data_IF_018496552976
#
_entry.id   IF_018496552976
#
_cell.length_a   1.000
_cell.length_b   1.000
_cell.length_c   1.000
_cell.angle_alpha   90.00
_cell.angle_beta   90.00
_cell.angle_gamma   90.00
#
_symmetry.space_group_name_H-M   'P 1'
#
loop_
_entity.id
_entity.type
_entity.pdbx_description
1 polymer ?
#
# COMPACT_ATOMS: atom_id res chain seq x y z
N UNK A 1 32.29 9.87 16.98
CA UNK A 1 31.99 10.54 15.81
C UNK A 1 31.26 9.69 14.45
N UNK A 2 30.10 10.42 14.12
CA UNK A 2 29.32 9.59 13.11
C UNK A 2 29.80 9.53 11.60
N UNK A 3 30.14 8.49 11.27
CA UNK A 3 31.11 8.56 9.80
C UNK A 3 30.44 8.91 9.00
N UNK A 4 30.05 10.33 8.40
CA UNK A 4 29.30 11.05 7.34
C UNK A 4 29.82 10.25 5.65
N UNK A 5 31.50 9.95 6.10
CA UNK A 5 31.53 8.88 4.65
C UNK A 5 30.80 8.01 4.74
N UNK A 6 30.02 7.03 5.44
CA UNK A 6 28.86 5.82 5.82
C UNK A 6 27.86 6.91 4.50
N UNK A 7 27.52 7.69 4.71
CA UNK A 7 25.97 8.30 3.82
C UNK A 7 26.44 8.76 2.44
N UNK A 8 27.90 9.43 1.99
CA UNK A 8 28.89 9.33 0.77
C UNK A 8 28.32 8.39 -0.10
N UNK A 9 28.91 7.07 0.23
CA UNK A 9 28.97 5.62 0.11
C UNK A 9 27.74 4.73 -0.17
N UNK A 10 26.20 5.11 0.53
CA UNK A 10 25.10 4.49 0.50
C UNK A 10 25.18 4.73 -1.13
N UNK A 11 24.47 3.71 -2.10
CA UNK A 11 24.87 3.48 -3.17
C UNK A 11 23.72 4.73 -3.88
N UNK A 12 24.16 5.25 -4.85
CA UNK A 12 23.42 6.47 -5.55
C UNK A 12 22.06 6.12 -6.10
N UNK A 13 21.73 4.55 -5.85
CA UNK A 13 20.55 4.54 -6.33
C UNK A 13 19.29 4.55 -4.46
N UNK A 14 19.85 4.16 -3.70
CA UNK A 14 18.97 4.45 -2.71
C UNK A 14 17.48 5.92 -2.82
N UNK A 15 18.26 7.15 -2.60
CA UNK A 15 17.64 8.48 -2.76
C UNK A 15 16.81 8.40 -3.76
N UNK A 16 17.14 8.35 -4.80
CA UNK A 16 15.75 8.10 -5.69
C UNK A 16 14.20 7.09 -5.26
N UNK A 17 14.76 6.07 -4.79
CA UNK A 17 13.75 5.26 -4.04
C UNK A 17 13.21 5.33 -2.63
N UNK A 18 14.12 6.23 -2.13
CA UNK A 18 13.56 6.92 -0.79
C UNK A 18 12.49 7.74 -0.78
N UNK A 19 12.95 8.67 -2.06
CA UNK A 19 12.12 9.61 -2.89
C UNK A 19 10.29 9.16 -3.55
N UNK A 20 10.67 7.94 -4.02
CA UNK A 20 9.51 7.54 -4.54
C UNK A 20 8.55 6.78 -3.90
N UNK A 21 9.42 6.45 -2.78
CA UNK A 21 8.66 5.40 -1.74
C UNK A 21 7.64 6.89 -1.01
N UNK A 22 8.78 7.90 -0.59
CA UNK A 22 7.77 9.15 -0.18
C UNK A 22 6.66 9.69 -0.77
N UNK A 23 6.74 9.78 -1.85
CA UNK A 23 5.79 10.34 -2.83
C UNK A 23 4.46 9.78 -3.02
N UNK A 24 5.08 8.05 -2.77
CA UNK A 24 3.70 6.98 -3.39
C UNK A 24 2.57 6.68 -1.44
N UNK A 25 3.72 6.96 -0.50
CA UNK A 25 2.88 7.23 0.89
C UNK A 25 2.39 8.31 0.69
N UNK A 26 2.81 9.44 0.13
CA UNK A 26 2.09 11.16 0.26
C UNK A 26 0.40 10.78 -0.84
N UNK A 27 0.60 9.97 -1.72
CA UNK A 27 -0.48 9.74 -2.34
C UNK A 27 -1.22 8.94 -1.82
N UNK A 28 -0.80 7.62 -1.43
CA UNK A 28 -1.74 7.11 -0.63
C UNK A 28 -2.59 7.80 0.62
N UNK A 29 -2.04 8.34 1.09
CA UNK A 29 -2.50 9.05 2.38
C UNK A 29 -3.63 10.29 1.80
N UNK A 30 -3.04 10.59 0.78
CA UNK A 30 -4.18 12.09 0.37
C UNK A 30 -5.49 10.95 0.05
N UNK A 31 -5.08 9.78 -0.65
CA UNK A 31 -6.67 8.85 -1.24
C UNK A 31 -7.25 8.89 0.15
N UNK A 32 -6.52 7.95 1.13
CA UNK A 32 -7.47 7.29 2.22
C UNK A 32 -7.79 8.22 2.92
N UNK A 33 -7.11 9.74 3.53
CA UNK A 33 -8.17 11.37 3.57
C UNK A 33 -9.28 11.25 3.11
N UNK A 34 -8.70 11.34 1.79
CA UNK A 34 -10.45 11.60 0.70
C UNK A 34 -11.74 10.92 1.19
N UNK A 35 -11.10 9.51 0.62
CA UNK A 35 -12.00 7.85 1.15
C UNK A 35 -12.52 8.49 2.75
N UNK A 36 -12.30 9.26 3.68
CA UNK A 36 -12.57 9.04 5.01
C UNK A 36 -13.63 10.56 5.22
N UNK A 37 -13.00 11.24 4.31
CA UNK A 37 -13.23 12.51 4.86
C UNK A 37 -14.46 12.81 3.99
N UNK A 38 -14.71 12.56 2.78
CA UNK A 38 -15.53 12.71 1.91
C UNK A 38 -17.10 12.88 1.67
N UNK A 39 -17.71 12.40 2.55
CA UNK A 39 -19.37 12.62 3.32
C UNK A 39 -19.31 13.88 3.78
N UNK A 40 -18.20 15.46 3.83
CA UNK A 40 -18.38 16.16 4.40
C UNK A 40 -19.25 17.23 3.37
N UNK A 41 -18.80 16.94 1.99
CA UNK A 41 -19.01 18.03 1.13
C UNK A 41 -20.15 17.28 -0.37
N UNK A 42 -21.34 18.58 -0.18
CA UNK A 42 -22.08 18.28 -1.52
C UNK A 42 -21.28 18.19 -2.48
N UNK A 43 -19.99 18.83 -3.12
CA UNK A 43 -19.57 18.43 -4.42
C UNK A 43 -18.96 17.09 -4.56
N UNK A 44 -19.24 15.85 -3.76
CA UNK A 44 -18.40 14.76 -3.60
C UNK A 44 -19.37 13.84 -4.37
N UNK A 45 -19.84 13.97 -5.86
CA UNK A 45 -20.58 13.00 -6.25
C UNK A 45 -19.65 11.93 -6.76
N UNK A 46 -20.00 10.69 -6.25
CA UNK A 46 -19.31 9.20 -6.23
C UNK A 46 -18.53 9.10 -5.40
N UNK A 47 -18.42 9.81 -4.26
CA UNK A 47 -17.65 9.17 -3.63
C UNK A 47 -18.13 8.95 -2.45
N UNK A 48 -19.03 7.72 -2.22
CA UNK A 48 -20.20 7.60 -1.58
C UNK A 48 -19.59 5.99 -1.54
N UNK A 49 -20.19 5.46 -0.06
CA UNK A 49 -19.99 4.00 -0.12
C UNK A 49 -21.21 2.83 -0.75
N UNK A 50 -22.40 3.49 -0.47
CA UNK A 50 -23.90 2.89 -0.82
C UNK A 50 -24.54 4.41 -0.93
N UNK A 51 -25.30 4.61 -2.11
CA UNK A 51 -26.40 5.30 -2.68
C UNK A 51 -27.74 4.26 -2.34
N UNK A 52 -28.73 4.81 -1.88
CA UNK A 52 -30.19 4.55 -1.51
C UNK A 52 -30.78 5.61 -2.40
N UNK A 53 -31.65 4.82 -3.87
CA UNK A 53 -32.76 5.80 -4.62
C UNK A 53 -33.60 5.34 -5.05
N UNK A 54 -34.88 6.06 -4.41
CA UNK A 54 -35.79 5.64 -5.05
C UNK A 54 -36.40 5.41 -6.04
N UNK A 55 -36.98 4.17 -6.82
CA UNK A 55 -37.43 3.89 -8.38
C UNK A 55 -38.94 4.35 -8.61
N UNK A 56 -38.45 5.85 -8.15
CA UNK A 56 -39.94 6.58 -8.01
C UNK A 56 -40.25 6.83 -10.03
N UNK A 57 -41.41 6.54 -10.37
CA UNK A 57 -41.65 6.72 -11.98
C UNK A 57 -41.46 8.22 -12.16
N UNK A 58 -40.77 8.42 -13.34
CA UNK A 58 -40.50 9.94 -13.35
C UNK A 58 -42.01 10.57 -13.52
N UNK A 59 -42.15 11.42 -12.54
CA UNK A 59 -43.37 12.93 -12.38
C UNK A 59 -43.10 13.34 -13.99
N UNK A 60 -44.29 12.86 -14.46
CA UNK A 60 -44.61 13.58 -15.87
C UNK A 60 -44.56 15.00 -16.03
N UNK A 61 -43.18 15.30 -16.19
CA UNK A 61 -42.71 16.71 -16.11
C UNK A 61 -43.66 17.23 -17.29
N UNK A 62 -44.53 18.03 -17.15
CA UNK A 62 -45.18 18.37 -18.22
C UNK A 62 -44.21 19.13 -19.31
N UNK A 63 -44.11 18.63 -20.51
CA UNK A 63 -43.18 18.61 -21.85
C UNK A 63 -43.14 19.75 -21.70
N UNK A 64 -42.15 20.81 -21.85
CA UNK A 64 -41.98 22.25 -22.71
C UNK A 64 -40.68 22.64 -22.62
N UNK A 65 -39.82 22.03 -21.66
CA UNK A 65 -38.54 22.52 -21.92
C UNK A 65 -37.56 21.65 -22.91
N UNK A 66 -38.13 22.31 -24.48
CA UNK A 66 -37.33 22.04 -25.63
C UNK A 66 -36.17 22.87 -25.47
N UNK A 67 -34.87 22.06 -25.93
CA UNK A 67 -33.87 22.58 -25.85
C UNK A 67 -32.83 23.69 -25.18
N UNK A 68 -31.66 22.53 -24.32
CA UNK A 68 -30.59 22.83 -24.40
C UNK A 68 -29.66 21.92 -24.11
N UNK A 69 -29.36 20.52 -24.39
CA UNK A 69 -27.83 20.17 -24.10
C UNK A 69 -27.42 19.12 -25.09
N UNK A 70 -26.79 20.09 -26.03
CA UNK A 70 -25.50 18.95 -27.28
C UNK A 70 -24.69 19.68 -26.89
N UNK A 71 -23.74 18.63 -26.96
CA UNK A 71 -22.45 18.63 -26.89
C UNK A 71 -21.30 18.95 -25.49
N UNK A 72 -21.06 17.75 -24.91
CA UNK A 72 -19.95 17.37 -24.26
C UNK A 72 -19.72 15.95 -24.80
N UNK A 73 -18.48 15.80 -24.86
CA UNK A 73 -17.98 14.36 -25.74
C UNK A 73 -18.45 12.94 -25.43
N UNK A 74 -17.83 12.14 -26.57
CA UNK A 74 -18.25 10.69 -26.49
C UNK A 74 -16.94 10.22 -25.76
N UNK A 75 -17.33 9.42 -24.60
CA UNK A 75 -16.45 8.01 -24.53
C UNK A 75 -17.01 6.64 -24.13
N UNK A 76 -17.15 6.43 -25.53
CA UNK A 76 -18.17 4.94 -25.68
C UNK A 76 -17.10 3.97 -24.79
N UNK A 77 -17.74 3.80 -23.30
CA UNK A 77 -16.98 2.51 -22.87
C UNK A 77 -18.19 1.24 -22.59
N UNK A 78 -18.18 0.88 -23.82
CA UNK A 78 -19.18 -0.69 -24.59
C UNK A 78 -19.30 -1.97 -23.16
N UNK A 79 -19.49 -1.81 -21.97
CA UNK A 79 -19.31 -2.76 -20.72
C UNK A 79 -20.71 -3.80 -21.29
N UNK A 80 -20.06 -4.49 -22.29
CA UNK A 80 -21.21 -5.85 -22.86
C UNK A 80 -21.11 -6.45 -21.45
N UNK A 81 -22.11 -6.73 -20.48
CA UNK A 81 -22.33 -7.63 -19.47
C UNK A 81 -22.20 -9.03 -19.87
N UNK A 82 -20.72 -9.78 -19.96
CA UNK A 82 -20.74 -11.03 -19.91
C UNK A 82 -21.73 -11.80 -18.33
N UNK A 83 -22.58 -12.16 -18.33
CA UNK A 83 -23.05 -12.80 -17.56
C UNK A 83 -22.11 -14.60 -17.57
N UNK A 84 -21.19 -14.55 -16.55
CA UNK A 84 -20.68 -16.00 -16.25
C UNK A 84 -20.20 -16.36 -15.01
N UNK A 85 -20.81 -17.71 -14.90
CA UNK A 85 -20.10 -18.56 -13.40
C UNK A 85 -21.13 -18.20 -12.45
N UNK A 86 -22.51 -18.67 -12.63
CA UNK A 86 -23.51 -19.60 -11.54
C UNK A 86 -22.01 -20.83 -10.60
N UNK A 87 -21.96 -20.36 -9.41
CA UNK A 87 -21.23 -21.26 -8.87
C UNK A 87 -22.28 -22.50 -8.80
N UNK A 88 -21.61 -23.88 -8.79
CA UNK A 88 -22.65 -24.94 -8.99
C UNK A 88 -21.83 -25.57 -7.72
N UNK A 89 -23.53 -25.39 -6.89
CA UNK A 89 -23.44 -26.42 -5.33
C UNK A 89 -23.66 -28.11 -5.94
N UNK A 90 -23.10 -28.68 -5.76
CA UNK A 90 -23.11 -30.23 -5.84
C UNK A 90 -23.58 -30.92 -4.38
N UNK A 91 -24.93 -30.98 -4.74
CA UNK A 91 -25.57 -31.81 -4.37
C UNK A 91 -25.51 -33.61 -4.26
N UNK A 92 -24.87 -34.15 -3.76
CA UNK A 92 -24.57 -35.80 -3.85
C UNK A 92 -25.80 -36.46 -3.73
N UNK A 93 -26.78 -36.58 -4.61
CA UNK A 93 -27.93 -37.68 -4.64
C UNK A 93 -27.92 -38.91 -5.15
N UNK A 94 -28.03 -39.94 -4.96
CA UNK A 94 -28.19 -41.35 -5.45
C UNK A 94 -28.62 -41.53 -7.20
N UNK A 95 -28.45 -42.73 -7.67
CA UNK A 95 -29.55 -42.77 -9.00
C UNK A 95 -30.37 -43.48 -8.99
N UNK A 96 -31.79 -43.16 -9.58
CA UNK A 96 -32.76 -43.83 -9.70
C UNK A 96 -33.41 -43.49 -11.24
N UNK A 97 -33.24 -44.87 -11.65
CA UNK A 97 -33.88 -45.09 -13.32
C UNK A 97 -35.34 -43.94 -13.90
N UNK A 98 -34.66 -43.48 -15.07
CA UNK A 98 -35.49 -43.42 -16.57
C UNK A 98 -36.73 -43.77 -16.54
N UNK A 99 -37.28 -42.52 -17.25
CA UNK A 99 -38.95 -42.73 -18.01
C UNK A 99 -39.01 -41.62 -18.75
N UNK A 100 -39.06 -41.44 -19.68
CA UNK A 100 -39.59 -40.20 -20.96
C UNK A 100 -41.07 -40.28 -20.32
N UNK A 101 -41.60 -39.04 -20.89
CA UNK A 101 -42.51 -38.81 -21.54
C UNK A 101 -42.63 -37.35 -21.80
N UNK A 102 -43.24 -37.08 -23.08
CA UNK A 102 -43.59 -35.52 -23.80
C UNK A 102 -44.65 -35.11 -22.99
N UNK A 103 -44.80 -33.55 -22.94
CA UNK A 103 -46.47 -33.07 -22.87
C UNK A 103 -46.15 -31.35 -22.73
N UNK A 104 -46.47 -30.63 -23.90
CA UNK A 104 -47.11 -29.63 -23.96
C UNK A 104 -46.89 -28.51 -22.75
N UNK A 105 -46.86 -26.66 -23.91
CA UNK A 105 -46.42 -25.96 -23.48
C UNK A 105 -47.77 -25.29 -22.75
N UNK A 106 -47.43 -25.12 -21.15
CA UNK A 106 -48.39 -24.38 -20.66
C UNK A 106 -47.41 -22.50 -20.16
N UNK A 107 -48.34 -21.57 -20.21
CA UNK A 107 -47.79 -20.58 -20.41
C UNK A 107 -47.48 -20.14 -18.31
N UNK A 108 -46.13 -20.09 -18.01
CA UNK A 108 -45.92 -19.76 -16.56
C UNK A 108 -47.14 -19.13 -15.76
N UNK A 109 -47.82 -19.84 -14.91
CA UNK A 109 -48.74 -18.78 -14.16
C UNK A 109 -47.91 -17.58 -13.31
N UNK A 110 -48.72 -16.73 -13.41
CA UNK A 110 -47.63 -15.73 -12.74
C UNK A 110 -47.49 -16.21 -10.90
N UNK A 111 -46.07 -16.29 -10.88
CA UNK A 111 -45.84 -16.60 -9.56
C UNK A 111 -46.74 -15.55 -8.41
N UNK A 112 -47.20 -15.99 -7.41
CA UNK A 112 -48.26 -15.90 -6.36
C UNK A 112 -47.79 -14.10 -6.13
N UNK A 113 -46.15 -14.17 -5.80
CA UNK A 113 -45.25 -13.28 -5.56
C UNK A 113 -45.17 -11.69 -6.65
N UNK A 114 -45.99 -12.05 -7.61
CA UNK A 114 -45.67 -10.75 -8.40
C UNK A 114 -47.02 -9.86 -8.10
N UNK A 115 -47.85 -10.49 -7.97
CA UNK A 115 -49.31 -9.78 -7.54
C UNK A 115 -49.31 -8.83 -6.25
N UNK A 116 -48.58 -9.98 -5.42
CA UNK A 116 -48.43 -9.10 -4.01
C UNK A 116 -47.69 -8.03 -3.80
N UNK A 117 -46.63 -8.36 -4.56
CA UNK A 117 -45.56 -6.87 -5.25
C UNK A 117 -46.44 -6.11 -5.84
N UNK A 118 -47.07 -5.54 -6.61
CA UNK A 118 -48.22 -4.60 -7.25
C UNK A 118 -48.95 -4.16 -6.26
N UNK A 119 -49.68 -4.72 -5.65
CA UNK A 119 -50.12 -4.56 -4.05
C UNK A 119 -49.37 -3.69 -3.43
N UNK A 120 -47.96 -4.15 -2.63
CA UNK A 120 -47.70 -3.21 -1.74
C UNK A 120 -46.87 -1.76 -2.42
N UNK A 121 -46.30 -1.99 -4.14
CA UNK A 121 -45.96 -0.94 -4.65
C UNK A 121 -46.97 0.14 -4.93
N UNK A 122 -48.67 -0.41 -4.82
CA UNK A 122 -49.50 0.29 -4.76
C UNK A 122 -50.20 1.20 -3.50
N UNK A 123 -49.93 0.13 -2.45
CA UNK A 123 -50.31 0.49 -1.47
C UNK A 123 -49.43 1.79 -0.62
N UNK A 124 -47.89 1.62 -1.46
CA UNK A 124 -47.01 3.16 -0.53
C UNK A 124 -47.11 4.15 -1.42
N UNK A 125 -47.61 3.97 -2.72
CA UNK A 125 -48.28 5.02 -3.30
C UNK A 125 -49.18 5.33 -2.80
N UNK A 126 -50.27 4.93 -2.38
CA UNK A 126 -51.10 5.50 -1.80
C UNK A 126 -50.87 6.47 -0.34
N UNK A 127 -50.32 5.58 0.43
CA UNK A 127 -49.35 6.36 1.33
C UNK A 127 -48.65 7.72 0.91
N UNK A 128 -47.61 7.58 0.31
CA UNK A 128 -47.33 8.97 -0.53
C UNK A 128 -48.17 10.11 -1.19
N UNK A 129 -49.34 9.21 -1.58
CA UNK A 129 -50.29 10.25 -2.20
C UNK A 129 -51.24 10.84 -0.81
N UNK A 130 -51.58 10.72 -0.25
CA UNK A 130 -52.57 10.62 0.97
C UNK A 130 -51.98 11.65 2.01
N UNK A 131 -50.25 11.14 2.43
CA UNK A 131 -49.52 12.29 2.84
C UNK A 131 -49.11 13.56 2.32
N UNK A 132 -49.73 13.81 0.95
CA UNK A 132 -50.23 15.47 0.57
C UNK A 132 -50.51 16.51 1.39
N UNK A 133 -50.36 16.46 2.59
CA UNK A 133 -50.31 17.44 3.61
C UNK A 133 -49.13 18.27 3.28
N UNK A 134 -49.21 19.54 2.20
CA UNK A 134 -48.60 20.44 2.16
C UNK A 134 -47.09 20.34 2.24
N UNK A 135 -46.33 19.01 2.22
CA UNK A 135 -44.84 19.17 2.53
C UNK A 135 -44.18 19.42 0.76
N UNK A 136 -43.55 20.24 0.56
CA UNK A 136 -43.10 21.07 -0.29
C UNK A 136 -41.28 20.04 -0.60
N UNK A 137 -41.26 19.58 0.26
CA UNK A 137 -39.93 18.70 -0.21
C UNK A 137 -40.03 16.97 -0.32
N UNK A 138 -39.60 16.70 -1.43
CA UNK A 138 -39.29 15.18 -1.68
C UNK A 138 -37.73 14.87 -1.48
N UNK A 139 -38.05 13.43 -1.03
CA UNK A 139 -36.65 12.59 -1.18
C UNK A 139 -36.25 11.48 -2.15
N UNK A 140 -35.33 11.84 -3.03
CA UNK A 140 -35.17 10.89 -3.92
C UNK A 140 -33.76 10.26 -3.78
N UNK A 141 -32.70 10.35 -2.92
CA UNK A 141 -31.59 9.74 -2.77
C UNK A 141 -31.02 10.17 -1.69
N UNK A 142 -30.39 8.83 -1.04
CA UNK A 142 -29.55 9.18 0.23
C UNK A 142 -28.48 8.31 0.31
N UNK A 143 -27.31 9.12 0.56
CA UNK A 143 -25.80 8.44 0.55
C UNK A 143 -25.32 8.08 1.81
N UNK A 144 -24.50 6.98 1.79
CA UNK A 144 -23.96 7.32 3.07
C UNK A 144 -22.62 7.31 2.58
N UNK A 145 -21.63 7.74 3.72
CA UNK A 145 -19.92 8.06 3.57
C UNK A 145 -19.67 7.72 5.57
N UNK A 146 -18.62 7.57 4.75
CA UNK A 146 -17.95 7.18 6.53
C UNK A 146 -17.76 8.43 7.52
N UNK A 147 -17.81 9.53 7.08
CA UNK A 147 -17.89 10.68 7.54
C UNK A 147 -19.26 11.13 8.28
N UNK A 148 -20.20 10.68 7.72
CA UNK A 148 -21.49 11.01 7.65
C UNK A 148 -22.30 10.67 6.17
N UNK A 149 -23.53 11.41 6.45
CA UNK A 149 -25.01 10.82 5.45
C UNK A 149 -24.76 12.32 4.99
N UNK A 150 -25.45 12.20 3.32
CA UNK A 150 -25.77 13.36 2.53
C UNK A 150 -27.20 13.24 2.16
N UNK A 151 -28.17 13.44 2.03
CA UNK A 151 -29.62 13.38 1.02
C UNK A 151 -29.48 14.38 0.18
N UNK A 152 -30.15 14.09 -1.00
CA UNK A 152 -30.67 14.76 -1.69
C UNK A 152 -31.97 15.89 -1.51
N UNK A 153 -32.37 16.66 -1.43
CA UNK A 153 -33.60 17.05 -1.06
C UNK A 153 -33.76 18.49 -2.32
N UNK A 154 -35.02 18.11 -2.77
CA UNK A 154 -35.19 18.65 -4.19
C UNK A 154 -36.76 19.53 -3.65
N UNK A 155 -36.59 20.85 -3.39
CA UNK A 155 -37.55 21.57 -3.15
C UNK A 155 -38.77 21.96 -4.67
N UNK A 156 -39.92 21.58 -4.25
CA UNK A 156 -40.89 22.29 -5.50
C UNK A 156 -41.49 23.52 -5.32
N UNK A 157 -40.80 24.61 -4.49
CA UNK A 157 -40.79 25.78 -5.20
C UNK A 157 -39.83 26.43 -5.67
N UNK A 158 -39.89 26.22 -7.10
CA UNK A 158 -39.23 27.24 -8.03
C UNK A 158 -38.00 27.68 -7.82
N UNK A 159 -37.10 27.13 -6.79
CA UNK A 159 -35.71 27.03 -6.95
C UNK A 159 -35.27 25.53 -7.91
N UNK A 160 -34.28 25.96 -9.17
CA UNK A 160 -33.76 25.39 -9.98
C UNK A 160 -32.48 24.84 -9.51
N UNK A 161 -32.60 23.48 -8.74
CA UNK A 161 -31.73 22.56 -8.21
C UNK A 161 -31.80 21.62 -7.32
N UNK A 162 -31.24 20.79 -7.14
CA UNK A 162 -31.20 19.41 -5.94
C UNK A 162 -30.20 20.00 -4.73
N UNK A 163 -30.18 19.91 -4.10
CA UNK A 163 -29.37 20.56 -2.69
C UNK A 163 -28.91 19.37 -1.79
N UNK A 164 -27.85 19.03 -1.98
CA UNK A 164 -27.58 18.17 -0.76
C UNK A 164 -27.44 18.49 0.43
N UNK A 165 -27.92 18.08 1.33
CA UNK A 165 -27.90 18.29 2.68
C UNK A 165 -26.87 17.50 3.73
N UNK A 166 -25.97 17.61 3.78
CA UNK A 166 -24.87 16.53 4.35
C UNK A 166 -24.43 16.91 5.87
N UNK A 167 -24.71 15.89 6.81
CA UNK A 167 -25.18 15.83 8.07
C UNK A 167 -24.36 15.03 9.00
N UNK A 168 -23.81 14.95 10.31
CA UNK A 168 -23.78 14.19 11.33
C UNK A 168 -25.41 12.86 11.10
N UNK A 169 -25.37 11.38 11.67
CA UNK A 169 -26.87 11.22 11.85
C UNK A 169 -27.52 11.61 12.28
N UNK A 170 -27.48 11.98 14.00
CA UNK A 170 -28.24 12.85 14.29
C UNK A 170 -28.96 14.01 14.07
N UNK A 171 -28.08 15.11 13.27
CA UNK A 171 -28.91 15.86 12.29
C UNK A 171 -29.61 15.41 11.69
N UNK A 172 -29.05 14.50 10.68
CA UNK A 172 -29.76 13.94 9.52
C UNK A 172 -30.98 13.45 9.84
N UNK A 173 -31.35 13.09 10.96
CA UNK A 173 -32.43 12.29 11.28
C UNK A 173 -33.62 13.67 11.93
N UNK A 174 -33.04 14.53 12.41
CA UNK A 174 -33.77 15.55 12.55
C UNK A 174 -34.85 16.42 11.29
N UNK A 175 -33.59 16.39 10.40
CA UNK A 175 -33.79 16.84 8.92
C UNK A 175 -35.05 16.31 8.28
N UNK A 176 -34.79 14.67 8.30
CA UNK A 176 -35.94 14.04 8.09
C UNK A 176 -37.25 13.64 8.37
N UNK A 177 -37.06 14.08 9.64
CA UNK A 177 -38.30 14.11 10.49
C UNK A 177 -39.32 15.22 10.45
N UNK A 178 -38.78 16.46 9.94
CA UNK A 178 -38.69 17.92 9.37
C UNK A 178 -39.34 17.65 8.15
N UNK A 179 -38.76 16.86 7.34
CA UNK A 179 -39.46 17.02 6.24
C UNK A 179 -40.40 16.06 5.36
N UNK A 180 -41.26 15.50 6.72
CA UNK A 180 -42.72 14.97 6.01
C UNK A 180 -42.61 13.95 5.38
N UNK A 181 -41.99 12.82 5.31
CA UNK A 181 -42.20 11.16 4.92
C UNK A 181 -41.52 10.45 4.16
N UNK A 182 -40.94 10.16 4.93
CA UNK A 182 -39.45 8.92 4.41
C UNK A 182 -40.42 7.46 4.71
N UNK A 183 -41.21 7.11 4.24
CA UNK A 183 -42.29 6.18 4.29
C UNK A 183 -41.23 5.09 4.70
N UNK A 184 -39.67 4.63 4.17
CA UNK A 184 -39.33 3.58 4.37
C UNK A 184 -38.22 3.62 5.21
N UNK A 185 -38.38 5.30 6.14
CA UNK A 185 -36.90 5.36 7.20
C UNK A 185 -35.46 4.82 6.44
N UNK A 186 -35.12 5.26 5.09
CA UNK A 186 -34.09 5.08 4.26
C UNK A 186 -33.05 5.75 5.48
N UNK A 187 -33.65 6.95 5.70
CA UNK A 187 -32.06 7.81 7.13
C UNK A 187 -31.94 6.29 8.03
N UNK A 188 -33.21 6.21 8.96
CA UNK A 188 -32.68 5.08 9.99
C UNK A 188 -32.04 4.14 9.43
N UNK A 189 -32.50 3.65 8.14
CA UNK A 189 -31.38 1.82 7.65
C UNK A 189 -30.03 2.36 7.35
N UNK A 190 -29.74 3.76 6.64
CA UNK A 190 -28.79 4.38 6.72
C UNK A 190 -27.82 4.38 7.55
N UNK A 191 -28.14 5.34 8.56
CA UNK A 191 -27.76 5.44 10.18
C UNK A 191 -27.53 3.87 10.64
N UNK A 192 -28.07 2.77 10.61
CA UNK A 192 -27.72 1.92 11.10
C UNK A 192 -26.66 0.76 10.19
N UNK A 193 -26.70 1.08 9.15
CA UNK A 193 -25.68 0.24 8.19
C UNK A 193 -24.22 1.20 8.93
N UNK A 194 -24.14 2.90 8.83
CA UNK A 194 -22.96 3.26 9.02
C UNK A 194 -22.86 2.91 10.64
N UNK A 195 -23.50 2.51 11.38
CA UNK A 195 -22.91 2.13 12.73
C UNK A 195 -23.00 1.00 12.82
N UNK A 196 -23.26 0.26 12.31
CA UNK A 196 -23.03 -1.16 12.59
C UNK A 196 -22.18 -2.06 11.26
N UNK A 197 -21.96 -1.65 10.14
CA UNK A 197 -21.17 -1.88 9.10
C UNK A 197 -20.64 -1.72 8.87
N UNK A 198 -20.48 -0.01 8.29
CA UNK A 198 -19.51 0.46 8.13
C UNK A 198 -18.64 0.61 9.05
N UNK A 199 -16.98 -0.01 8.91
CA UNK A 199 -16.15 0.01 10.22
C UNK A 199 -15.24 0.74 9.88
N UNK A 200 -15.06 1.92 10.11
CA UNK A 200 -14.49 3.03 10.25
C UNK A 200 -13.14 3.27 10.90
N UNK A 201 -12.73 2.52 11.69
CA UNK A 201 -12.26 2.04 12.80
C UNK A 201 -10.29 1.79 11.92
N UNK A 202 -10.64 0.25 11.01
CA UNK A 202 -9.46 0.51 9.95
C UNK A 202 -8.57 1.40 9.22
N UNK A 203 -9.86 1.71 8.77
CA UNK A 203 -9.26 3.19 7.69
C UNK A 203 -8.61 4.44 8.48
N UNK A 204 -9.34 4.61 9.54
CA UNK A 204 -8.86 5.91 10.64
C UNK A 204 -7.20 5.22 11.42
N UNK A 205 -7.54 4.03 11.65
CA UNK A 205 -5.89 3.54 11.89
C UNK A 205 -4.97 3.34 10.60
N UNK A 206 -5.73 2.56 9.43
CA UNK A 206 -4.65 3.10 8.32
C UNK A 206 -4.53 4.48 8.17
N UNK A 207 -4.72 5.51 8.14
CA UNK A 207 -4.86 6.84 7.47
C UNK A 207 -3.63 7.38 8.80
N UNK A 208 -3.68 7.15 9.98
CA UNK A 208 -3.43 7.83 11.43
C UNK A 208 -1.34 7.10 10.79
N UNK A 209 -1.60 5.74 10.92
CA UNK A 209 -0.22 4.83 10.51
C UNK A 209 0.76 4.94 9.01
N UNK A 210 0.10 5.44 8.20
CA UNK A 210 0.48 6.46 7.29
C UNK A 210 0.79 8.04 7.12
N UNK A 211 0.40 8.29 7.84
CA UNK A 211 0.75 9.65 7.82
C UNK A 211 1.40 9.90 9.17
N UNK A 212 1.87 9.19 9.95
CA UNK A 212 3.23 9.43 10.89
C UNK A 212 4.36 8.54 9.97
N UNK A 213 3.92 7.49 9.40
CA UNK A 213 4.83 6.63 8.66
C UNK A 213 5.64 7.83 7.59
N UNK A 214 4.39 9.15 6.53
CA UNK A 214 4.71 9.77 5.75
C UNK A 214 5.57 11.34 6.62
N UNK A 215 5.41 11.57 7.64
CA UNK A 215 6.30 12.75 8.36
C UNK A 215 7.61 12.25 8.40
N UNK A 216 7.66 10.85 9.15
CA UNK A 216 8.84 10.14 9.72
C UNK A 216 9.69 10.04 8.05
N UNK A 217 9.23 9.55 7.21
CA UNK A 217 10.02 9.47 5.62
C UNK A 217 10.44 10.94 5.46
N UNK A 218 9.44 11.92 5.41
CA UNK A 218 9.85 13.61 5.15
C UNK A 218 10.79 14.04 5.85
N UNK A 219 10.91 13.27 7.50
CA UNK A 219 12.09 13.88 8.15
C UNK A 219 13.28 13.03 7.67
N UNK A 220 13.30 11.77 7.21
CA UNK A 220 14.29 11.30 6.81
C UNK A 220 15.07 11.44 5.59
N UNK A 221 14.47 12.31 5.11
CA UNK A 221 14.78 13.12 3.47
C UNK A 221 15.58 14.45 3.91
N UNK A 222 15.53 15.40 4.96
CA UNK A 222 16.44 16.39 5.41
C UNK A 222 18.02 15.58 5.52
N UNK A 223 18.59 16.15 4.50
CA UNK A 223 19.84 15.82 4.87
C UNK A 223 21.23 16.24 5.88
N UNK A 224 20.31 17.04 6.79
CA UNK A 224 21.23 17.66 7.91
C UNK A 224 20.88 16.91 9.26
N UNK A 225 19.43 16.16 9.40
CA UNK A 225 19.42 15.47 10.60
C UNK A 225 20.66 13.91 10.80
N UNK A 226 21.38 13.97 11.54
CA UNK A 226 21.93 12.41 11.93
C UNK A 226 20.33 11.50 12.44
N UNK A 227 20.32 10.97 11.56
CA UNK A 227 19.22 10.16 11.72
C UNK A 227 20.13 9.01 12.55
N UNK A 228 19.04 8.29 13.62
CA UNK A 228 18.94 7.38 14.30
C UNK A 228 18.19 5.70 13.54
N UNK A 229 18.51 4.70 13.42
CA UNK A 229 18.56 3.66 12.63
C UNK A 229 17.41 2.96 13.28
N UNK A 230 16.60 3.68 14.62
CA UNK A 230 15.24 3.26 14.36
C UNK A 230 14.40 3.62 14.19
N UNK A 231 14.73 4.96 13.63
CA UNK A 231 13.48 5.67 13.15
C UNK A 231 13.08 4.74 11.65
N UNK A 232 14.37 4.36 10.95
CA UNK A 232 14.16 3.60 9.87
C UNK A 232 12.59 2.54 9.69
N UNK A 233 13.41 1.96 10.90
CA UNK A 233 12.77 0.50 11.11
C UNK A 233 11.42 0.39 12.40
N UNK A 234 11.37 1.73 12.36
CA UNK A 234 9.94 2.04 13.40
C UNK A 234 8.93 2.40 12.09
N UNK A 235 9.52 3.39 11.08
CA UNK A 235 8.90 3.58 9.79
C UNK A 235 8.56 2.91 8.81
N UNK A 236 8.95 1.40 8.72
CA UNK A 236 8.79 0.59 7.73
C UNK A 236 7.50 -0.59 8.58
N UNK A 237 8.02 -0.40 9.73
CA UNK A 237 6.85 -1.30 10.49
C UNK A 237 5.40 -0.74 10.52
N UNK A 238 5.29 0.41 10.72
CA UNK A 238 4.22 1.36 10.57
C UNK A 238 3.73 1.42 9.46
N UNK A 239 4.60 1.92 7.94
CA UNK A 239 3.84 1.56 6.97
C UNK A 239 3.19 0.69 6.34
N UNK A 240 4.03 -0.66 7.02
CA UNK A 240 3.21 -1.81 6.63
C UNK A 240 2.27 -2.37 7.77
N UNK A 241 1.73 -1.64 8.44
CA UNK A 241 0.60 -1.79 9.49
C UNK A 241 -0.40 -0.73 9.19
N UNK A 242 0.18 0.37 8.41
CA UNK A 242 -1.72 1.03 7.59
C UNK A 242 -1.38 0.77 6.16
N UNK A 243 -0.45 -0.33 5.62
CA UNK A 243 -0.94 -0.92 4.26
C UNK A 243 -1.91 -1.98 4.75
N UNK A 244 -1.74 -2.74 5.65
CA UNK A 244 -2.78 -4.12 6.29
C UNK A 244 -3.95 -3.81 7.04
N UNK A 245 -4.09 -2.57 6.90
CA UNK A 245 -5.15 -1.35 7.83
C UNK A 245 -5.99 -1.40 6.76
N UNK A 246 -4.94 -0.86 5.48
CA UNK A 246 -5.76 -0.12 4.46
C UNK A 246 -6.51 -1.32 3.66
N UNK A 247 -5.93 -2.44 3.80
CA UNK A 247 -6.16 -3.82 3.04
C UNK A 247 -7.64 -4.53 3.37
N UNK A 248 -7.50 -4.78 4.92
CA UNK A 248 -8.66 -4.99 5.79
C UNK A 248 -9.66 -3.97 5.58
N UNK A 249 -9.53 -2.47 5.32
CA UNK A 249 -10.84 -1.62 5.35
C UNK A 249 -11.37 -1.80 4.35
N UNK A 250 -10.46 -2.09 2.97
CA UNK A 250 -10.97 -2.21 1.35
C UNK A 250 -11.60 -3.75 1.27
N UNK A 251 -11.78 -4.54 2.13
CA UNK A 251 -11.75 -6.21 1.96
C UNK A 251 -13.13 -5.95 2.49
N UNK A 252 -13.12 -5.44 4.03
CA UNK A 252 -14.58 -5.31 4.59
C UNK A 252 -15.45 -4.26 3.71
N UNK A 253 -14.80 -3.28 3.44
CA UNK A 253 -15.59 -2.34 2.56
C UNK A 253 -16.80 -2.77 1.73
N UNK A 254 -16.07 -4.00 0.31
CA UNK A 254 -16.55 -4.53 -0.88
C UNK A 254 -17.29 -5.60 -0.47
N UNK A 255 -17.11 -6.20 0.29
CA UNK A 255 -17.98 -6.92 0.69
C UNK A 255 -19.49 -7.17 1.29
N UNK A 256 -19.47 -5.96 2.27
CA UNK A 256 -20.31 -5.43 2.93
C UNK A 256 -21.47 -4.63 1.98
N UNK A 257 -20.94 -3.70 1.28
CA UNK A 257 -21.45 -2.90 0.25
C UNK A 257 -21.53 -3.60 -1.05
N UNK A 258 -21.17 -5.13 -1.13
CA UNK A 258 -21.96 -5.79 -2.19
C UNK A 258 -23.16 -6.49 -1.56
N UNK A 259 -23.31 -7.36 -0.42
CA UNK A 259 -24.00 -7.61 0.38
C UNK A 259 -25.36 -7.16 0.98
N UNK A 260 -24.85 -5.85 1.01
CA UNK A 260 -26.05 -4.86 1.09
C UNK A 260 -26.98 -4.51 0.37
N UNK A 261 -26.24 -4.57 -1.23
CA UNK A 261 -26.60 -4.12 -2.19
C UNK A 261 -27.86 -5.07 -2.90
N UNK A 262 -27.47 -6.41 -2.55
CA UNK A 262 -27.54 -7.49 -2.81
C UNK A 262 -29.18 -7.76 -1.70
N UNK A 263 -29.22 -7.79 -0.48
CA UNK A 263 -29.81 -7.66 0.51
C UNK A 263 -31.22 -6.62 -0.02
N UNK A 264 -30.49 -5.19 -0.11
CA UNK A 264 -31.96 -4.46 -0.04
C UNK A 264 -32.51 -4.57 -1.52
N UNK A 265 -32.24 -5.04 -2.61
CA UNK A 265 -32.84 -5.34 -3.83
C UNK A 265 -33.74 -6.21 -3.22
N UNK A 266 -33.31 -7.61 -2.47
CA UNK A 266 -34.47 -8.67 -2.49
C UNK A 266 -35.16 -8.12 -1.56
N UNK A 267 -34.91 -7.20 -0.69
CA UNK A 267 -36.36 -6.76 0.45
C UNK A 267 -37.27 -5.41 0.17
N UNK A 268 -36.38 -5.06 -0.50
CA UNK A 268 -37.55 -3.93 -1.40
C UNK A 268 -37.95 -4.15 -2.05
N UNK A 269 -38.00 -5.19 -2.74
CA UNK A 269 -38.97 -5.52 -3.81
C UNK A 269 -38.32 -4.71 -5.08
N UNK A 270 -37.22 -4.32 -5.47
CA UNK A 270 -37.15 -3.34 -6.63
C UNK A 270 -37.44 -2.08 -6.32
N UNK A 271 -37.94 -1.70 -5.05
CA UNK A 271 -38.81 -0.01 -5.07
C UNK A 271 -37.47 1.00 -4.53
N UNK A 272 -36.45 0.66 -4.11
CA UNK A 272 -35.11 1.44 -3.80
C UNK A 272 -34.12 -0.04 -4.20
N UNK A 273 -33.13 1.23 -4.89
CA UNK A 273 -32.16 1.02 -5.59
C UNK A 273 -30.75 1.36 -4.86
N UNK A 274 -30.22 0.10 -4.89
CA UNK A 274 -28.89 0.27 -3.95
C UNK A 274 -27.75 0.29 -5.05
N UNK A 275 -26.99 1.59 -5.04
CA UNK A 275 -26.17 1.69 -5.95
C UNK A 275 -24.25 1.96 -4.96
N UNK A 276 -23.63 0.88 -5.48
CA UNK A 276 -22.90 0.63 -4.61
C UNK A 276 -21.31 2.29 -5.22
N UNK A 277 -20.97 2.97 -4.61
CA UNK A 277 -19.92 4.17 -5.19
C UNK A 277 -18.35 3.32 -6.02
N UNK A 278 -18.43 3.29 -7.00
CA UNK A 278 -17.40 2.89 -7.81
C UNK A 278 -16.56 3.81 -7.77
N UNK A 279 -16.44 5.11 -7.84
CA UNK A 279 -14.88 5.85 -7.91
C UNK A 279 -14.50 5.66 -6.60
N UNK A 280 -15.24 5.43 -5.22
CA UNK A 280 -14.52 5.11 -3.94
C UNK A 280 -13.52 3.77 -3.45
N UNK A 281 -13.95 2.50 -4.25
CA UNK A 281 -13.84 1.75 -4.86
C UNK A 281 -11.99 1.62 -5.32
N UNK A 282 -12.28 2.53 -6.94
CA UNK A 282 -10.90 2.83 -7.22
C UNK A 282 -10.16 3.45 -6.39
N UNK A 283 -10.53 4.23 -5.56
CA UNK A 283 -9.63 4.95 -5.02
C UNK A 283 -8.87 4.72 -3.69
N UNK A 284 -9.89 3.47 -3.24
CA UNK A 284 -8.88 2.64 -2.10
C UNK A 284 -8.24 1.70 -2.41
N UNK A 285 -8.60 1.45 -3.91
CA UNK A 285 -7.46 0.01 -4.77
C UNK A 285 -6.50 0.68 -4.75
N UNK A 286 -6.72 1.58 -5.82
CA UNK A 286 -5.15 2.77 -6.45
C UNK A 286 -4.40 3.18 -5.07
N UNK A 287 -4.72 3.74 -3.69
CA UNK A 287 -4.64 4.50 -2.60
C UNK A 287 -3.59 3.20 -2.12
N UNK A 288 -3.97 1.54 -1.88
CA UNK A 288 -3.48 0.62 -1.51
C UNK A 288 -2.57 0.27 -2.42
N UNK A 289 -2.81 0.07 -3.64
CA UNK A 289 -1.58 -0.09 -4.73
C UNK A 289 -0.29 0.74 -4.26
N UNK A 290 -0.27 1.76 -4.49
CA UNK A 290 0.53 2.64 -3.67
C UNK A 290 0.97 2.62 -2.37
N UNK A 291 0.36 2.24 -1.64
CA UNK A 291 0.84 1.88 -0.31
C UNK A 291 1.55 0.84 0.12
N UNK A 292 1.33 -0.57 -0.78
CA UNK A 292 2.16 -1.57 -0.80
C UNK A 292 3.31 -1.62 -1.46
N UNK A 293 3.10 -0.74 -2.50
CA UNK A 293 4.31 -0.68 -3.35
C UNK A 293 5.64 0.18 -2.57
N UNK A 294 5.63 1.55 -1.94
CA UNK A 294 6.20 2.36 -1.52
C UNK A 294 6.66 1.53 0.18
N UNK A 295 5.52 0.80 1.00
CA UNK A 295 6.00 0.22 1.98
C UNK A 295 7.05 -1.15 1.67
N UNK A 296 7.11 -1.33 0.26
CA UNK A 296 8.47 -2.78 0.02
C UNK A 296 9.04 -1.98 -0.55
N UNK A 297 9.07 -0.75 -1.30
CA UNK A 297 11.01 -0.08 -1.42
C UNK A 297 11.44 0.54 0.05
N UNK A 298 10.48 0.91 1.01
CA UNK A 298 11.21 1.17 2.42
C UNK A 298 11.81 0.02 3.43
N UNK A 299 10.90 -1.14 3.01
CA UNK A 299 11.47 -2.37 3.47
C UNK A 299 12.92 -3.12 2.76
N UNK A 300 12.77 -2.58 1.61
CA UNK A 300 14.01 -3.33 0.90
C UNK A 300 15.34 -1.96 1.33
N UNK A 301 14.92 -1.62 1.27
CA UNK A 301 16.36 -0.16 1.66
C UNK A 301 16.45 -0.37 3.35
N UNK A 302 15.56 -0.65 4.40
CA UNK A 302 15.76 -1.38 5.67
C UNK A 302 16.33 -2.45 6.02
N UNK A 303 16.27 -3.43 5.32
CA UNK A 303 16.50 -4.95 4.94
C UNK A 303 18.37 -4.63 4.44
N UNK A 304 18.67 -3.85 3.14
CA UNK A 304 19.85 -3.61 2.55
C UNK A 304 20.67 -2.81 3.91
N UNK A 305 19.95 -1.67 4.46
CA UNK A 305 21.09 -1.17 5.91
C UNK A 305 21.16 -2.36 7.11
N UNK A 306 19.94 -3.23 7.61
CA UNK A 306 20.63 -3.86 8.26
C UNK A 306 21.57 -5.53 7.89
N UNK A 307 21.35 -5.48 6.54
CA UNK A 307 22.63 -6.46 5.89
C UNK A 307 23.67 -5.71 5.90
N UNK A 308 24.01 -4.51 5.91
CA UNK A 308 25.15 -4.28 5.53
C UNK A 308 25.92 -3.86 7.51
N UNK A 309 24.94 -3.81 8.49
CA UNK A 309 25.56 -3.48 9.75
C UNK A 309 25.60 -4.55 10.06
N UNK A 310 25.28 -5.87 9.65
CA UNK A 310 25.48 -6.66 9.90
C UNK A 310 26.81 -7.26 9.74
N UNK A 311 26.65 -7.05 7.81
CA UNK A 311 28.15 -7.34 7.19
C UNK A 311 29.43 -6.57 7.84
N UNK A 312 29.52 -5.60 8.71
CA UNK A 312 30.57 -5.08 9.62
C UNK A 312 30.50 -5.57 10.77
N UNK A 313 29.77 -5.68 11.35
CA UNK A 313 29.97 -6.73 12.92
C UNK A 313 30.62 -7.98 12.33
N UNK A 314 30.48 -8.38 11.49
CA UNK A 314 30.91 -10.01 11.23
C UNK A 314 32.77 -9.64 10.57
N UNK A 315 32.69 -8.61 9.81
CA UNK A 315 34.17 -8.34 9.75
C UNK A 315 35.16 -7.77 10.76
N UNK A 316 34.49 -6.87 12.00
CA UNK A 316 34.96 -6.79 12.95
C UNK A 316 35.45 -8.04 13.91
N UNK A 317 34.50 -8.90 13.57
CA UNK A 317 34.86 -10.16 14.40
C UNK A 317 35.89 -10.58 13.67
N UNK A 318 35.79 -10.92 12.58
CA UNK A 318 36.58 -11.40 11.58
C UNK A 318 38.33 -11.34 11.93
N UNK A 319 37.75 -9.60 11.77
CA UNK A 319 39.24 -9.13 12.16
C UNK A 319 39.88 -9.61 13.53
N UNK A 320 39.17 -9.22 14.22
CA UNK A 320 40.00 -9.32 15.61
C UNK A 320 40.36 -11.10 15.79
N UNK A 321 39.70 -11.67 15.36
CA UNK A 321 39.92 -13.20 15.15
C UNK A 321 41.23 -13.58 14.67
N UNK A 322 41.22 -12.86 13.31
CA UNK A 322 42.75 -12.97 12.77
C UNK A 322 43.93 -12.23 13.25
N UNK A 323 43.53 -11.20 14.23
CA UNK A 323 44.64 -10.13 15.52
C UNK A 323 44.92 -11.33 16.12
N UNK A 324 44.09 -11.72 16.78
CA UNK A 324 44.33 -12.86 17.73
C UNK A 324 45.21 -14.22 17.43
N UNK A 325 44.83 -14.88 15.82
CA UNK A 325 45.48 -15.77 15.66
C UNK A 325 47.36 -15.13 14.79
N UNK A 326 47.21 -14.09 14.68
CA UNK A 326 48.57 -13.46 14.28
C UNK A 326 49.60 -13.73 15.83
N UNK A 327 48.86 -12.92 17.06
CA UNK A 327 49.49 -12.77 18.08
C UNK A 327 49.94 -13.86 18.82
N UNK A 328 48.88 -15.38 18.63
CA UNK A 328 49.52 -16.90 18.93
C UNK A 328 50.58 -17.30 18.29
N UNK A 329 50.65 -16.78 17.71
CA UNK A 329 51.93 -17.45 16.45
C UNK A 329 52.87 -16.56 16.59
N UNK A 330 53.48 -15.93 17.34
CA UNK A 330 54.91 -14.45 17.51
C UNK A 330 55.29 -15.58 18.74
N UNK A 331 56.27 -15.97 18.46
CA UNK A 331 56.89 -16.77 19.12
C UNK A 331 57.36 -16.11 20.97
N UNK A 332 56.93 -16.01 21.76
CA UNK A 332 57.21 -15.29 23.29
C UNK A 332 58.87 -15.20 23.26
N UNK A 333 59.58 -14.72 22.87
CA UNK A 333 60.88 -14.61 22.85
C UNK A 333 61.32 -15.05 24.39
N UNK A 334 61.41 -16.33 24.78
CA UNK A 334 61.76 -16.43 26.20
C UNK A 334 62.28 -15.36 27.20
N UNK A 335 61.28 -15.25 28.41
CA UNK A 335 61.51 -14.48 29.49
C UNK A 335 63.08 -13.95 29.98
N UNK A 336 64.21 -15.06 29.98
CA UNK A 336 65.54 -14.52 29.90
C UNK A 336 66.49 -14.00 29.38
N UNK A 337 66.31 -12.40 28.71
CA UNK A 337 66.93 -11.94 28.72
C UNK A 337 67.60 -10.24 29.31
N UNK A 338 67.48 -10.67 30.20
CA UNK A 338 67.87 -9.38 31.45
C UNK A 338 69.40 -9.13 30.73
N UNK A 339 69.86 -8.45 29.49
CA UNK A 339 70.98 -7.88 29.49
C UNK A 339 71.07 -6.54 29.56
N UNK A 340 71.43 -5.71 30.61
CA UNK A 340 71.99 -3.97 30.91
C UNK A 340 72.83 -4.05 29.73
N UNK A 341 72.58 -3.40 29.00
CA UNK A 341 73.04 -2.53 27.68
C UNK A 341 73.51 -1.34 28.14
N UNK A 342 74.62 -1.43 28.74
CA UNK A 342 74.92 -0.27 28.96
C UNK A 342 76.39 0.02 28.32
N UNK A 343 76.07 0.61 26.64
CA UNK A 343 76.68 0.33 25.62
C UNK A 343 76.23 1.44 24.67
N UNK A 344 77.27 2.16 24.34
CA UNK A 344 76.92 3.50 23.75
C UNK A 344 77.34 3.16 21.87
N UNK A 345 76.78 4.06 21.14
CA UNK A 345 77.41 4.07 19.65
C UNK A 345 76.57 3.55 18.77
N UNK A 346 76.42 4.20 17.74
CA UNK A 346 76.22 3.67 16.15
C UNK A 346 75.44 2.22 15.78
N UNK A 347 74.48 1.80 15.58
CA UNK A 347 73.33 0.99 14.85
C UNK A 347 72.21 1.23 14.80
N UNK A 348 71.88 2.88 14.05
CA UNK A 348 70.67 3.04 13.32
C UNK A 348 70.65 2.57 11.93
N UNK A 349 70.02 1.65 11.49
CA UNK A 349 69.66 1.41 10.12
C UNK A 349 70.07 -0.14 9.76
N UNK A 350 68.12 -1.27 10.06
CA UNK A 350 68.19 -2.37 9.42
C UNK A 350 67.00 -2.55 9.35
N UNK A 351 65.71 -2.08 10.28
CA UNK A 351 64.05 -2.08 9.79
C UNK A 351 63.22 -1.42 9.67
N UNK A 352 63.94 -0.21 9.23
CA UNK A 352 63.33 0.92 8.98
C UNK A 352 63.56 1.76 7.33
N UNK A 353 64.37 0.70 6.48
CA UNK A 353 64.75 0.92 5.10
C UNK A 353 63.92 0.09 4.37
N UNK A 354 63.16 -1.87 5.22
CA UNK A 354 62.82 -2.11 4.09
C UNK A 354 61.77 -1.93 3.54
N UNK A 355 60.39 -1.36 4.59
CA UNK A 355 59.12 -0.38 4.26
C UNK A 355 59.12 0.51 3.71
N UNK A 356 60.59 1.39 2.93
CA UNK A 356 60.54 2.50 2.66
C UNK A 356 60.68 1.84 1.05
N UNK A 357 61.76 1.04 0.65
CA UNK A 357 62.23 0.59 -0.70
C UNK A 357 61.14 -0.25 -1.35
N UNK A 358 60.61 -1.33 -0.36
CA UNK A 358 59.18 -2.56 -0.98
C UNK A 358 57.60 -1.79 -1.10
N UNK A 359 57.58 -0.17 -0.16
CA UNK A 359 55.89 0.56 0.14
C UNK A 359 55.66 0.73 -1.53
N UNK A 360 56.15 1.03 -2.19
CA UNK A 360 55.54 1.40 -3.94
C UNK A 360 55.14 0.34 -4.56
N UNK A 361 55.42 -0.83 -4.12
CA UNK A 361 55.17 -2.34 -5.28
C UNK A 361 53.90 -2.89 -4.67
N UNK A 362 53.62 -3.17 -2.93
CA UNK A 362 52.38 -3.34 -2.07
C UNK A 362 51.28 -2.38 -2.53
N UNK A 363 51.85 -1.13 -2.70
CA UNK A 363 50.52 -0.28 -2.88
C UNK A 363 49.93 -0.27 -4.66
N UNK A 364 51.02 -0.57 -5.04
CA UNK A 364 51.06 -0.92 -6.88
C UNK A 364 50.14 -2.44 -6.89
N UNK A 365 50.00 -3.12 -6.01
CA UNK A 365 49.73 -4.47 -5.92
C UNK A 365 48.09 -4.62 -5.27
N UNK A 366 48.11 -3.39 -4.74
CA UNK A 366 46.64 -3.26 -3.38
C UNK A 366 45.83 -2.42 -4.89
N UNK A 367 46.52 -1.50 -5.31
CA UNK A 367 45.47 -0.99 -6.31
C UNK A 367 45.16 -1.27 -7.33
N UNK A 368 45.66 -2.61 -7.42
CA UNK A 368 44.89 -3.09 -8.94
C UNK A 368 44.41 -4.65 -8.46
N UNK A 369 44.32 -5.38 -7.34
CA UNK A 369 43.41 -5.92 -6.88
C UNK A 369 41.91 -5.92 -6.86
N UNK A 370 41.59 -6.81 -7.54
CA UNK A 370 39.64 -6.38 -7.89
C UNK A 370 38.94 -7.24 -6.89
N UNK A 371 39.65 -8.09 -6.06
CA UNK A 371 39.33 -8.89 -5.15
C UNK A 371 40.13 -9.25 -3.83
N UNK A 372 39.63 -9.22 -2.62
CA UNK A 372 39.98 -9.46 -1.46
C UNK A 372 41.09 -10.72 -1.39
N UNK A 373 41.47 -11.73 -1.82
CA UNK A 373 41.91 -12.49 -2.34
C UNK A 373 43.19 -11.81 -2.77
N UNK A 374 43.00 -11.48 -3.85
CA UNK A 374 44.35 -10.93 -4.88
C UNK A 374 44.92 -9.62 -3.92
N UNK A 375 43.90 -9.06 -3.07
CA UNK A 375 45.04 -8.01 -2.26
C UNK A 375 45.78 -8.52 -0.68
N UNK A 376 45.08 -9.66 -0.62
CA UNK A 376 45.87 -10.63 0.15
C UNK A 376 47.25 -11.59 0.01
N UNK A 377 46.80 -11.69 -1.32
CA UNK A 377 47.85 -12.37 -2.11
C UNK A 377 49.21 -11.64 -2.25
N UNK A 378 48.99 -10.03 -2.73
CA UNK A 378 49.88 -9.24 -2.90
C UNK A 378 50.63 -8.87 -1.84
N UNK A 379 50.20 -8.92 -0.83
CA UNK A 379 51.05 -8.58 0.36
C UNK A 379 51.75 -9.46 1.26
N UNK A 380 51.02 -10.79 0.77
CA UNK A 380 52.16 -12.34 0.75
C UNK A 380 53.50 -12.15 0.32
N UNK A 381 52.77 -11.48 -1.26
CA UNK A 381 54.19 -11.54 -2.13
C UNK A 381 55.16 -11.19 -1.96
N UNK A 382 54.81 -9.64 -1.34
CA UNK A 382 56.01 -8.72 -1.12
C UNK A 382 56.93 -9.43 -0.24
N UNK A 383 56.88 -10.04 0.85
CA UNK A 383 57.68 -10.87 1.91
C UNK A 383 58.16 -12.14 1.49
N UNK A 384 58.03 -12.74 0.00
CA UNK A 384 58.52 -13.91 -0.14
C UNK A 384 60.05 -13.68 -1.36
N UNK A 385 60.10 -12.56 -1.69
CA UNK A 385 61.03 -12.53 -2.64
C UNK A 385 62.84 -12.44 -2.01
N UNK A 386 63.15 -12.88 -1.04
CA UNK A 386 64.29 -12.49 -0.56
C UNK A 386 65.21 -13.92 -0.61
N UNK A 387 65.12 -15.02 -0.86
CA UNK A 387 65.59 -15.94 -0.40
C UNK A 387 65.77 -17.10 -1.80
N UNK A 388 67.32 -16.78 -2.22
CA UNK A 388 67.49 -17.77 -2.98
C UNK A 388 67.98 -17.57 -4.66
N UNK A 389 69.14 -17.03 -4.89
CA UNK A 389 69.43 -16.61 -6.05
C UNK A 389 71.16 -17.38 -6.31
N UNK A 390 71.31 -18.81 -5.75
CA UNK A 390 72.32 -19.37 -6.60
C UNK A 390 72.61 -19.24 -7.89
N UNK A 391 73.45 -18.75 -8.47
CA UNK A 391 73.61 -19.13 -9.96
C UNK A 391 73.93 -20.23 -10.38
N UNK A 392 72.85 -21.19 -10.74
CA UNK A 392 74.05 -22.21 -11.39
C UNK A 392 74.15 -21.66 -12.78
N UNK A 393 75.59 -22.26 -12.85
CA UNK A 393 76.70 -21.90 -14.47
C UNK A 393 76.44 -22.88 -15.21
N UNK A 394 75.35 -22.53 -16.32
CA UNK A 394 75.56 -23.13 -17.54
C UNK A 394 77.12 -23.58 -18.33
N UNK A 395 77.55 -24.65 -18.24
CA UNK A 395 78.59 -24.79 -19.33
C UNK A 395 77.77 -25.36 -20.49
N UNK A 396 78.23 -24.70 -21.92
CA UNK A 396 78.00 -24.53 -23.40
C UNK A 396 78.86 -25.66 -23.98
N UNK A 397 78.07 -26.38 -24.18
CA UNK A 397 79.41 -27.30 -24.89
C UNK A 397 79.31 -27.05 -26.93
N UNK A 398 80.26 -27.05 -27.65
CA UNK A 398 79.87 -26.13 -29.08
C UNK A 398 79.70 -28.09 -29.99
N UNK A 399 78.47 -27.85 -30.50
CA UNK A 399 78.28 -28.74 -31.57
C UNK A 399 79.32 -28.65 -32.70
N UNK A 400 79.80 -30.02 -32.97
CA UNK A 400 81.00 -30.19 -34.47
C UNK A 400 79.82 -30.88 -35.67
N UNK A 401 79.91 -29.64 -36.69
CA UNK A 401 79.70 -29.70 -37.65
C UNK A 401 80.64 -31.71 -38.25
N UNK A 402 79.76 -32.12 -39.35
CA UNK A 402 80.52 -33.18 -40.12
C UNK A 402 80.05 -34.81 -39.81
#
# INVERSE_FOLDING_TARGET
MVNLVRFARAAPCTKPLLAFASLGLMIAFIFSTVVVTAGKKSSSKGLYIVSFEYDLPPVASSTNSIRKRQDDDATTTTQQTRVVATVSETMTVAPTSTSSMTSSTMMPTPTVNVVLQEKFKNAVQSLITDDNMNATIQFNEARVSYSGICVEVTSMEGIKGSQWLCGSVNTTEVLGATAGGDPFDLIGVAAYFKDKVAFALPWWVATACLGVAMLCQMILMIPLLPIPPVVQKVTAVLSLIGTLALLGGLILQHVTANTVASITSRLTINTVNAHVGRMNQALGWSGFALALLASICISVVVAAEMALEKGERMMDRAADAAVGKLESRVPFGSPMQNRSFSGSSNASSGLGRSLRDNGPDVLRGLAKAKTRGEALSAVAGGFRSEKGGLRGEKISHPHLMV
#
